data_IF_182149172826
#
_entry.id   IF_182149172826
#
_cell.length_a   1.000
_cell.length_b   1.000
_cell.length_c   1.000
_cell.angle_alpha   90.00
_cell.angle_beta   90.00
_cell.angle_gamma   90.00
#
_symmetry.space_group_name_H-M   'P 1'
#
loop_
_entity.id
_entity.type
_entity.pdbx_description
1 polymer ?
#
# COMPACT_ATOMS: atom_id res chain seq x y z
N UNK A 1 -5.19 0.48 31.76
CA UNK A 1 -4.76 0.83 31.22
C UNK A 1 -4.19 0.00 29.60
N UNK A 2 -4.90 0.36 28.64
CA UNK A 2 -4.91 -0.94 27.81
C UNK A 2 -3.91 -0.82 26.78
N UNK A 3 -2.74 -1.45 27.15
CA UNK A 3 -1.32 -1.92 26.61
C UNK A 3 -1.89 -2.25 24.71
N UNK A 4 -1.00 -0.87 23.85
CA UNK A 4 -1.50 -0.72 22.67
C UNK A 4 -0.52 -1.93 22.38
N UNK A 5 -0.44 -2.44 21.53
CA UNK A 5 0.71 -3.60 20.93
C UNK A 5 1.32 -3.39 19.85
N UNK A 6 2.27 -2.04 19.04
CA UNK A 6 2.10 -1.91 18.33
C UNK A 6 2.92 -2.71 16.87
N UNK A 7 3.63 -3.67 17.37
CA UNK A 7 3.82 -4.76 16.36
C UNK A 7 2.62 -4.63 15.65
N UNK A 8 1.62 -5.65 16.34
CA UNK A 8 0.26 -5.66 15.83
C UNK A 8 -0.69 -4.59 15.16
N UNK A 9 -0.36 -3.50 15.43
CA UNK A 9 -0.93 -1.91 15.09
C UNK A 9 0.17 -1.93 13.32
N UNK A 10 1.37 -2.09 13.41
CA UNK A 10 1.98 -2.56 12.03
C UNK A 10 1.46 -3.51 11.33
N UNK A 11 0.98 -4.35 11.65
CA UNK A 11 0.72 -6.02 11.21
C UNK A 11 -0.59 -5.38 10.27
N UNK A 12 -1.67 -5.01 10.75
CA UNK A 12 -3.05 -4.66 10.13
C UNK A 12 -2.46 -3.22 9.37
N UNK A 13 -1.79 -2.33 9.27
CA UNK A 13 -1.60 -1.50 8.80
C UNK A 13 -0.60 -1.79 7.13
N UNK A 14 -0.12 -2.88 7.59
CA UNK A 14 0.47 -3.42 6.41
C UNK A 14 -0.37 -4.17 5.46
N UNK A 15 -1.66 -4.89 6.52
CA UNK A 15 -2.50 -5.55 5.81
C UNK A 15 -3.76 -4.41 4.50
N UNK A 16 -3.84 -3.21 5.51
CA UNK A 16 -4.47 -2.29 4.95
C UNK A 16 -4.02 -1.79 3.36
N UNK A 17 -2.72 -1.70 3.55
CA UNK A 17 -1.42 -0.98 2.30
C UNK A 17 -1.60 -2.13 1.47
N UNK A 18 -1.75 -3.60 1.79
CA UNK A 18 -1.45 -4.95 0.80
C UNK A 18 -3.04 -4.63 -0.31
N UNK A 19 -3.83 -4.87 1.18
CA UNK A 19 -5.42 -4.67 0.05
C UNK A 19 -5.63 -3.42 -0.77
N UNK A 20 -5.05 -2.01 -0.93
CA UNK A 20 -5.30 -1.14 -1.42
C UNK A 20 -4.58 -1.32 -2.09
N UNK A 21 -3.48 -1.56 -2.58
CA UNK A 21 -2.48 -2.07 -3.87
C UNK A 21 -2.88 -3.00 -4.96
N UNK A 22 -3.66 -4.02 -3.97
CA UNK A 22 -3.89 -4.79 -4.59
C UNK A 22 -5.34 -4.46 -5.50
N UNK A 23 -6.45 -3.29 -5.08
CA UNK A 23 -6.98 -2.78 -5.37
C UNK A 23 -6.89 -2.05 -6.62
N UNK A 24 -6.00 -1.31 -6.72
CA UNK A 24 -5.49 -0.42 -7.51
C UNK A 24 -5.13 -1.02 -8.76
N UNK A 25 -4.12 -2.44 -7.96
CA UNK A 25 -3.29 -2.99 -9.71
C UNK A 25 -4.72 -4.17 -10.46
N UNK A 26 -6.19 -4.35 -9.98
CA UNK A 26 -7.33 -5.22 -10.52
C UNK A 26 -7.26 -4.47 -11.74
N UNK A 27 -7.41 -2.94 -11.89
CA UNK A 27 -7.63 -1.99 -13.35
C UNK A 27 -6.47 -2.29 -14.38
N UNK A 28 -5.55 -2.52 -13.79
CA UNK A 28 -3.97 -2.26 -14.63
C UNK A 28 -3.65 -3.82 -14.97
N UNK A 29 -4.13 -4.52 -14.07
CA UNK A 29 -4.17 -6.45 -14.47
C UNK A 29 -4.81 -6.72 -15.73
N UNK A 30 -6.26 -5.83 -15.77
CA UNK A 30 -6.77 -6.10 -17.19
C UNK A 30 -6.81 -5.31 -18.04
N UNK A 31 -6.22 -4.02 -18.18
CA UNK A 31 -5.16 -2.94 -19.28
C UNK A 31 -3.79 -3.69 -19.59
N UNK A 32 -3.28 -4.64 -19.01
CA UNK A 32 -2.26 -5.23 -19.35
C UNK A 32 -2.74 -6.69 -20.45
N UNK A 33 -3.91 -6.94 -20.22
CA UNK A 33 -4.33 -7.88 -21.22
C UNK A 33 -4.87 -7.02 -22.33
N UNK A 34 -4.69 -6.35 -22.60
CA UNK A 34 -4.78 -5.87 -23.45
C UNK A 34 -3.71 -4.75 -24.64
N UNK A 35 -3.32 -5.45 -25.44
CA UNK A 35 -2.16 -5.07 -26.39
C UNK A 35 -1.57 -3.88 -26.42
N UNK A 36 -2.78 -3.22 -26.74
CA UNK A 36 -2.18 -1.63 -26.93
C UNK A 36 -1.96 -0.33 -25.88
N UNK A 37 -2.46 -0.96 -24.58
CA UNK A 37 -2.46 -0.99 -22.99
C UNK A 37 -1.80 -1.40 -22.46
N UNK A 38 -0.70 -2.44 -22.76
CA UNK A 38 -0.09 -3.20 -21.76
C UNK A 38 1.06 -2.56 -21.18
N UNK A 39 2.09 -1.57 -22.38
CA UNK A 39 3.30 -1.20 -22.12
C UNK A 39 2.56 0.06 -20.79
N UNK A 40 1.70 0.78 -21.11
CA UNK A 40 0.96 1.85 -20.17
C UNK A 40 0.46 1.53 -19.00
N UNK A 41 -0.30 0.10 -18.97
CA UNK A 41 -0.68 -0.38 -17.47
C UNK A 41 0.95 -0.67 -16.73
N UNK A 42 1.81 -1.69 -17.15
CA UNK A 42 3.39 -1.83 -16.36
C UNK A 42 3.54 -0.40 -16.30
N UNK A 43 3.94 0.40 -16.83
CA UNK A 43 4.54 1.90 -16.36
C UNK A 43 3.62 2.33 -15.38
N UNK A 44 2.51 1.94 -14.83
CA UNK A 44 1.45 2.50 -14.14
C UNK A 44 1.82 1.80 -13.05
N UNK A 45 1.88 0.10 -13.12
CA UNK A 45 2.19 -0.78 -12.12
C UNK A 45 3.24 -0.28 -11.35
N UNK A 46 4.83 0.03 -12.22
CA UNK A 46 5.75 0.24 -11.36
C UNK A 46 5.97 1.67 -9.99
N UNK A 47 4.87 2.67 -10.72
CA UNK A 47 4.61 3.74 -10.17
C UNK A 47 3.84 3.44 -8.83
N UNK A 48 2.79 2.89 -8.81
CA UNK A 48 2.31 1.76 -7.44
C UNK A 48 3.54 1.02 -6.50
N UNK A 49 4.06 0.63 -7.10
CA UNK A 49 5.10 -0.46 -6.50
C UNK A 49 5.82 0.52 -6.20
N UNK A 50 6.50 1.74 -6.01
CA UNK A 50 7.55 2.50 -6.03
C UNK A 50 6.61 3.27 -4.83
N UNK A 51 5.78 3.91 -4.62
CA UNK A 51 4.65 4.46 -3.86
C UNK A 51 4.56 3.81 -3.14
N UNK A 52 4.48 2.14 -3.14
CA UNK A 52 3.69 1.65 -1.94
C UNK A 52 4.84 0.81 -0.98
N UNK A 53 6.47 1.16 -1.96
CA UNK A 53 7.12 0.81 -1.33
C UNK A 53 8.02 1.86 -0.18
N UNK A 54 7.36 3.51 -0.20
CA UNK A 54 8.01 4.63 0.29
C UNK A 54 6.88 4.13 1.58
N UNK A 55 5.81 4.29 1.53
CA UNK A 55 4.72 3.88 2.57
C UNK A 55 4.66 2.80 3.38
N UNK A 56 5.76 1.17 2.92
CA UNK A 56 6.03 0.33 3.58
C UNK A 56 7.41 0.80 4.83
N UNK A 57 8.16 1.75 4.13
CA UNK A 57 9.21 2.31 4.76
C UNK A 57 8.87 3.32 6.22
N UNK A 58 7.50 4.06 5.82
CA UNK A 58 6.82 4.68 6.71
C UNK A 58 6.02 4.13 7.48
N UNK A 59 5.38 2.72 7.48
CA UNK A 59 5.02 1.54 8.40
C UNK A 59 5.93 1.16 9.06
N UNK A 60 6.87 0.92 8.62
CA UNK A 60 8.32 0.41 9.15
C UNK A 60 8.93 1.32 10.11
N UNK A 61 8.88 2.44 9.96
CA UNK A 61 9.55 3.50 11.00
C UNK A 61 8.61 4.17 12.09
N UNK A 62 7.39 3.82 11.72
CA UNK A 62 6.41 4.35 12.74
C UNK A 62 6.29 3.95 13.98
N UNK A 63 6.84 4.87 14.98
CA UNK A 63 7.02 4.64 16.77
C UNK A 63 5.85 4.76 16.80
N UNK A 64 4.19 5.02 17.18
CA UNK A 64 3.18 5.18 17.59
C UNK A 64 2.16 4.69 16.80
N UNK A 65 1.01 4.46 17.18
CA UNK A 65 -0.28 3.93 16.68
C UNK A 65 -0.66 4.91 15.66
N UNK A 66 -0.50 6.52 16.59
CA UNK A 66 -1.04 7.72 15.75
C UNK A 66 -0.47 7.83 14.10
N UNK A 67 0.78 7.93 14.46
CA UNK A 67 1.56 7.85 12.81
C UNK A 67 0.89 7.03 11.94
N UNK A 68 0.76 5.39 12.36
CA UNK A 68 0.24 4.31 11.35
C UNK A 68 -1.35 4.85 11.18
N UNK A 69 -2.26 5.48 11.77
CA UNK A 69 -3.36 5.65 11.85
C UNK A 69 -3.31 6.74 10.48
N UNK A 70 -2.55 7.74 10.27
CA UNK A 70 -1.93 9.07 9.55
C UNK A 70 -1.72 8.13 8.33
N UNK A 71 -0.33 7.33 8.08
CA UNK A 71 -0.44 6.71 6.87
C UNK A 71 -1.46 5.80 6.51
N UNK A 72 -2.18 5.37 7.47
CA UNK A 72 -3.27 4.43 6.03
C UNK A 72 -4.70 5.81 6.09
N UNK A 73 -4.62 6.47 6.78
CA UNK A 73 -5.66 7.59 6.47
C UNK A 73 -5.29 8.06 5.04
N UNK A 74 -3.93 7.97 4.46
CA UNK A 74 -3.56 8.80 3.03
C UNK A 74 -3.53 7.69 1.88
N UNK A 75 -3.95 6.67 2.59
CA UNK A 75 -4.30 5.29 1.32
C UNK A 75 -5.26 4.73 0.51
#
# INVERSE_FOLDING_TARGET
MIQVNLDKAKEISHDKRRNKRADLFRQLDIEATIPILAEQAEAQRQIIRDEFAVIQTEIDNAETVDQLKEIITQL
#
